data_IF_463847356196
#
_entry.id   IF_463847356196
#
_cell.length_a   1.000
_cell.length_b   1.000
_cell.length_c   1.000
_cell.angle_alpha   90.00
_cell.angle_beta   90.00
_cell.angle_gamma   90.00
#
_symmetry.space_group_name_H-M   'P 1'
#
loop_
_entity.id
_entity.type
_entity.pdbx_description
1 polymer ?
#
# COMPACT_ATOMS: atom_id res chain seq x y z
N UNK A 1 9.19 12.96 20.94
CA UNK A 1 9.13 11.23 21.09
C UNK A 1 10.39 10.61 21.54
N UNK A 2 10.32 9.32 21.81
CA UNK A 2 11.73 8.78 22.37
C UNK A 2 11.82 8.40 20.66
N UNK A 3 13.84 9.04 20.96
CA UNK A 3 14.84 8.01 19.94
C UNK A 3 14.72 7.16 19.70
N UNK A 4 14.92 6.22 21.10
CA UNK A 4 15.36 4.79 21.04
C UNK A 4 13.19 4.36 21.62
N UNK A 5 12.98 3.55 21.24
CA UNK A 5 11.81 2.62 21.12
C UNK A 5 12.39 1.26 21.62
N UNK A 6 12.09 0.72 22.66
CA UNK A 6 12.05 -0.46 23.66
C UNK A 6 11.36 -1.35 22.71
N UNK A 7 11.88 -2.21 21.62
CA UNK A 7 10.38 -3.09 21.05
C UNK A 7 9.46 -4.23 21.65
N UNK A 8 10.47 -4.83 22.99
CA UNK A 8 9.75 -5.57 23.78
C UNK A 8 8.69 -4.93 24.64
N UNK A 9 9.32 -3.43 24.83
CA UNK A 9 7.70 -3.04 26.04
C UNK A 9 6.59 -2.39 25.05
N UNK A 10 6.70 -2.59 24.15
CA UNK A 10 5.72 -2.53 22.88
C UNK A 10 5.19 -3.15 22.16
N UNK A 11 5.79 -4.77 22.79
CA UNK A 11 5.03 -5.81 21.88
C UNK A 11 5.24 -5.67 20.43
N UNK A 12 6.19 -5.27 19.65
CA UNK A 12 6.15 -5.49 18.30
C UNK A 12 6.08 -6.76 17.69
N UNK A 13 5.51 -6.76 16.66
CA UNK A 13 5.22 -7.60 15.81
C UNK A 13 5.23 -7.59 14.34
N UNK A 14 6.14 -8.03 14.14
CA UNK A 14 6.16 -8.00 12.25
C UNK A 14 6.11 -9.06 11.45
N UNK A 15 5.26 -9.17 10.46
CA UNK A 15 5.14 -10.48 9.39
C UNK A 15 6.10 -9.82 7.84
N UNK A 16 6.87 -10.43 7.26
CA UNK A 16 7.18 -10.23 5.69
C UNK A 16 6.42 -11.12 4.70
N UNK A 17 6.02 -10.63 3.63
CA UNK A 17 5.81 -11.04 2.74
C UNK A 17 6.28 -10.76 1.59
N UNK A 18 7.07 -11.16 0.75
CA UNK A 18 8.13 -11.46 -0.07
C UNK A 18 7.64 -11.93 -1.51
N UNK A 19 7.86 -11.60 -2.37
CA UNK A 19 7.64 -11.68 -3.69
C UNK A 19 8.32 -11.69 -4.38
N UNK A 20 8.66 -12.95 -5.39
CA UNK A 20 9.97 -13.03 -6.19
C UNK A 20 9.61 -13.86 -7.60
N UNK A 21 9.58 -12.44 -8.33
CA UNK A 21 9.42 -13.40 -10.14
C UNK A 21 10.52 -14.64 -10.69
N UNK A 22 10.30 -15.55 -10.67
CA UNK A 22 10.96 -17.01 -11.08
C UNK A 22 11.31 -17.02 -12.50
N UNK A 23 12.46 -17.24 -12.73
CA UNK A 23 13.28 -17.33 -14.33
C UNK A 23 12.87 -18.44 -14.80
N UNK A 24 11.66 -18.25 -15.33
CA UNK A 24 11.01 -19.89 -16.25
C UNK A 24 11.13 -19.34 -17.66
N UNK A 25 11.06 -20.48 -18.56
CA UNK A 25 11.02 -20.44 -20.04
C UNK A 25 9.33 -19.40 -20.27
N UNK A 26 8.56 -19.92 -19.85
CA UNK A 26 7.36 -19.64 -20.04
C UNK A 26 6.42 -19.08 -18.95
N UNK A 27 5.32 -18.14 -19.01
CA UNK A 27 4.54 -17.66 -18.13
C UNK A 27 3.76 -18.55 -17.23
N UNK A 28 2.94 -18.46 -16.41
CA UNK A 28 2.19 -19.39 -15.37
C UNK A 28 1.28 -20.21 -15.80
N UNK A 29 0.80 -19.42 -16.57
CA UNK A 29 -0.91 -19.89 -17.29
C UNK A 29 -0.57 -20.08 -18.85
N UNK A 30 0.22 -19.82 -19.56
CA UNK A 30 0.35 -19.45 -21.09
C UNK A 30 1.69 -19.88 -21.26
N UNK A 31 2.22 -20.08 -22.64
CA UNK A 31 3.50 -20.32 -23.62
C UNK A 31 4.21 -19.23 -23.57
N UNK A 32 3.56 -17.84 -23.61
CA UNK A 32 4.24 -16.89 -23.74
C UNK A 32 5.96 -17.20 -22.76
N UNK A 33 6.95 -16.18 -23.82
CA UNK A 33 8.12 -16.00 -22.72
C UNK A 33 8.18 -14.63 -21.52
N UNK A 34 8.79 -14.62 -20.76
CA UNK A 34 8.98 -13.84 -18.99
C UNK A 34 9.85 -13.14 -19.61
N UNK A 35 10.39 -12.38 -20.87
CA UNK A 35 10.98 -11.52 -21.01
C UNK A 35 10.20 -9.79 -21.06
N UNK A 36 10.95 -8.71 -20.43
CA UNK A 36 10.14 -7.70 -20.68
C UNK A 36 10.40 -7.12 -22.08
N UNK A 37 9.14 -6.40 -22.72
CA UNK A 37 8.91 -5.91 -24.25
C UNK A 37 10.25 -4.50 -23.67
N UNK A 38 11.04 -4.20 -24.78
CA UNK A 38 11.50 -2.63 -24.99
C UNK A 38 10.62 -2.10 -25.36
N UNK A 39 11.17 -0.81 -25.54
CA UNK A 39 10.46 0.61 -25.59
C UNK A 39 10.23 0.45 -27.49
N UNK A 40 10.73 0.01 -27.99
CA UNK A 40 10.93 -0.11 -29.61
C UNK A 40 9.18 -0.95 -29.79
N UNK A 41 9.27 -2.21 -29.42
CA UNK A 41 8.15 -3.03 -29.19
C UNK A 41 6.99 -2.32 -28.46
N UNK A 42 6.87 -1.54 -27.64
CA UNK A 42 5.72 -1.46 -26.96
C UNK A 42 5.31 -0.14 -27.71
N UNK A 43 6.01 0.53 -28.16
CA UNK A 43 5.62 1.47 -29.55
C UNK A 43 4.86 1.39 -30.54
N UNK A 44 4.75 -0.17 -30.86
CA UNK A 44 4.23 -0.58 -32.38
C UNK A 44 3.22 -1.75 -31.69
N UNK A 45 2.92 -1.83 -30.36
CA UNK A 45 2.36 -3.06 -30.26
C UNK A 45 1.33 -2.54 -29.83
N UNK A 46 0.10 -3.90 -30.40
CA UNK A 46 -1.23 -3.42 -30.15
C UNK A 46 -1.93 -2.79 -29.17
N UNK A 47 -2.90 -2.34 -29.67
CA UNK A 47 -3.81 -1.79 -28.36
C UNK A 47 -5.50 -1.81 -27.81
N UNK A 48 -5.48 -2.28 -26.58
CA UNK A 48 -6.96 -2.97 -26.23
C UNK A 48 -7.20 -2.21 -25.08
N UNK A 49 -8.64 -1.61 -25.47
CA UNK A 49 -9.09 -0.88 -24.60
C UNK A 49 -10.45 -1.36 -23.42
N UNK A 50 -10.26 -1.12 -22.23
CA UNK A 50 -11.25 -2.03 -21.44
C UNK A 50 -11.75 -1.59 -20.23
N UNK A 51 -12.72 -2.03 -19.43
CA UNK A 51 -13.30 -0.78 -18.54
C UNK A 51 -13.73 -2.51 -17.59
N UNK A 52 -13.04 -2.25 -16.33
CA UNK A 52 -13.71 -2.96 -14.74
C UNK A 52 -14.89 -2.89 -14.59
N UNK A 53 -15.75 -3.87 -14.29
CA UNK A 53 -16.57 -3.83 -13.34
C UNK A 53 -17.41 -4.73 -11.88
N UNK A 54 -17.44 -4.07 -10.88
CA UNK A 54 -17.24 -4.40 -9.43
C UNK A 54 -18.82 -5.56 -9.93
N UNK A 55 -18.37 -6.75 -9.32
CA UNK A 55 -19.14 -7.72 -9.58
C UNK A 55 -19.79 -7.59 -7.67
N UNK A 56 -21.54 -8.46 -7.47
CA UNK A 56 -21.62 -8.48 -6.24
C UNK A 56 -21.49 -9.75 -5.83
N UNK A 57 -21.15 -9.41 -4.38
CA UNK A 57 -20.82 -11.03 -3.55
C UNK A 57 -22.66 -11.64 -3.65
N UNK A 58 -22.32 -12.81 -3.49
CA UNK A 58 -23.47 -13.94 -3.16
C UNK A 58 -24.87 -13.26 -2.37
N UNK A 59 -24.07 -12.41 -1.19
CA UNK A 59 -25.44 -11.59 -0.50
C UNK A 59 -25.69 -9.99 -0.97
N UNK A 60 -25.21 -9.86 -2.29
CA UNK A 60 -26.11 -8.36 -2.72
C UNK A 60 -24.77 -7.39 -2.33
N UNK A 61 -24.17 -7.43 -1.55
CA UNK A 61 -23.06 -6.31 -1.07
C UNK A 61 -22.02 -6.31 -2.16
N UNK A 62 -21.23 -4.93 -2.90
CA UNK A 62 -20.64 -4.68 -3.08
C UNK A 62 -19.23 -4.11 -2.36
N UNK A 63 -17.90 -4.74 -2.52
CA UNK A 63 -16.69 -4.25 -2.21
C UNK A 63 -16.70 -2.76 -1.61
N UNK A 64 -16.25 -2.03 -1.03
CA UNK A 64 -16.39 -0.63 -0.85
C UNK A 64 -15.29 -0.15 -1.92
N UNK A 65 -13.99 -0.76 -1.91
CA UNK A 65 -12.81 -0.39 -2.96
C UNK A 65 -13.18 -0.32 -4.31
N UNK A 66 -13.58 -1.62 -4.53
CA UNK A 66 -14.17 -2.17 -5.74
C UNK A 66 -14.83 -0.95 -6.25
N UNK A 67 -16.24 -0.66 -5.44
CA UNK A 67 -17.41 0.24 -5.87
C UNK A 67 -16.61 1.67 -6.05
N UNK A 68 -15.69 1.85 -5.19
CA UNK A 68 -14.92 3.37 -5.39
C UNK A 68 -14.53 3.60 -6.48
N UNK A 69 -13.29 2.64 -7.03
CA UNK A 69 -12.68 2.30 -7.81
C UNK A 69 -13.50 2.38 -9.40
N UNK A 70 -14.70 1.52 -9.64
CA UNK A 70 -15.94 1.53 -10.36
C UNK A 70 -16.56 2.80 -10.17
N UNK A 71 -16.37 3.66 -9.36
CA UNK A 71 -17.18 5.11 -9.62
C UNK A 71 -16.58 6.13 -10.53
N UNK A 72 -14.76 5.90 -10.27
CA UNK A 72 -13.65 6.40 -11.08
C UNK A 72 -13.94 6.42 -12.65
N UNK A 73 -14.49 5.13 -12.83
CA UNK A 73 -15.15 5.03 -14.22
C UNK A 73 -13.54 4.95 -15.43
N UNK A 74 -12.36 4.32 -14.34
CA UNK A 74 -11.07 4.90 -15.46
C UNK A 74 -11.17 3.51 -16.64
N UNK A 75 -10.67 4.27 -17.53
CA UNK A 75 -10.31 3.27 -18.73
C UNK A 75 -9.38 3.25 -19.32
N UNK A 76 -8.90 1.46 -18.93
CA UNK A 76 -7.66 1.11 -19.23
C UNK A 76 -7.52 0.23 -20.51
N UNK A 77 -6.06 0.87 -20.91
CA UNK A 77 -5.56 0.74 -22.21
C UNK A 77 -4.50 -0.23 -22.17
N UNK A 78 -4.49 -1.90 -22.60
CA UNK A 78 -3.33 -2.59 -22.54
C UNK A 78 -2.78 -2.68 -23.88
N UNK A 79 -1.34 -2.09 -23.47
CA UNK A 79 0.02 -2.52 -24.58
C UNK A 79 -0.33 -4.43 -24.96
N UNK A 80 0.03 -4.93 -25.97
CA UNK A 80 0.41 -5.97 -26.16
C UNK A 80 0.94 -6.15 -27.20
N UNK A 81 2.54 -6.50 -26.59
CA UNK A 81 3.44 -6.46 -27.69
C UNK A 81 3.53 -8.28 -27.53
N UNK A 82 4.10 -8.42 -29.55
CA UNK A 82 3.55 -9.94 -30.16
C UNK A 82 4.12 -10.35 -29.36
N UNK A 83 5.79 -10.38 -28.86
CA UNK A 83 6.58 -11.52 -28.26
C UNK A 83 6.75 -11.76 -27.09
N UNK A 84 6.00 -11.20 -26.08
CA UNK A 84 5.30 -11.53 -24.92
C UNK A 84 3.53 -11.50 -24.88
N UNK A 85 2.90 -12.06 -25.45
CA UNK A 85 1.32 -11.52 -25.39
C UNK A 85 0.77 -12.09 -25.75
N UNK A 86 -0.07 -13.57 -25.47
CA UNK A 86 -1.27 -14.10 -26.10
C UNK A 86 -2.52 -13.83 -25.88
N UNK A 87 -3.53 -14.70 -26.70
CA UNK A 87 -5.01 -14.24 -25.94
C UNK A 87 -5.17 -14.41 -24.84
N UNK A 88 -4.88 -15.38 -23.83
CA UNK A 88 -4.56 -15.63 -22.05
C UNK A 88 -4.23 -14.37 -21.58
N UNK A 89 -3.59 -13.53 -21.66
CA UNK A 89 -2.87 -12.35 -21.16
C UNK A 89 -4.14 -11.11 -21.48
N UNK A 90 -4.42 -11.51 -22.71
CA UNK A 90 -6.12 -10.38 -23.55
C UNK A 90 -7.39 -10.54 -22.32
N UNK A 91 -7.45 -11.95 -21.81
CA UNK A 91 -8.73 -11.74 -21.25
C UNK A 91 -9.22 -12.78 -22.29
N UNK A 92 -8.89 -13.31 -23.69
CA UNK A 92 -9.53 -13.79 -25.07
C UNK A 92 -9.53 -15.43 -25.06
N UNK A 93 -8.46 -16.28 -24.07
CA UNK A 93 -8.75 -17.48 -24.26
C UNK A 93 -8.95 -17.59 -22.52
N UNK A 94 -9.20 -19.09 -22.32
CA UNK A 94 -8.76 -19.68 -20.96
C UNK A 94 -7.29 -20.07 -20.76
N UNK A 95 -7.15 -19.89 -19.45
CA UNK A 95 -5.41 -20.23 -19.20
C UNK A 95 -5.70 -21.63 -19.78
N UNK A 96 -3.89 -21.63 -20.09
CA UNK A 96 -3.50 -23.32 -19.80
C UNK A 96 -3.42 -23.95 -18.80
N UNK A 97 -2.84 -25.07 -18.23
CA UNK A 97 -2.60 -25.79 -17.24
C UNK A 97 -1.45 -25.36 -16.56
N UNK A 98 -1.37 -24.98 -15.40
CA UNK A 98 -0.24 -24.31 -14.21
C UNK A 98 1.28 -25.06 -14.62
N UNK A 99 1.83 -24.08 -14.91
CA UNK A 99 3.56 -23.95 -15.40
C UNK A 99 4.23 -25.15 -14.06
N UNK A 100 4.46 -26.24 -14.66
CA UNK A 100 5.24 -27.29 -13.82
C UNK A 100 6.99 -26.56 -13.67
N UNK A 101 7.45 -26.03 -14.36
CA UNK A 101 9.11 -25.08 -14.12
C UNK A 101 8.60 -24.38 -12.52
N UNK A 102 8.01 -23.27 -12.70
CA UNK A 102 7.32 -22.72 -11.53
C UNK A 102 6.96 -23.27 -10.72
N UNK A 103 6.24 -24.65 -10.79
CA UNK A 103 5.66 -25.34 -9.45
C UNK A 103 6.61 -26.33 -9.06
N UNK A 104 7.80 -26.78 -9.94
CA UNK A 104 9.11 -27.55 -9.07
C UNK A 104 10.22 -26.40 -8.25
N UNK A 105 9.89 -25.91 -9.23
CA UNK A 105 11.13 -24.15 -8.34
C UNK A 105 10.07 -23.87 -7.01
N UNK A 106 8.87 -23.85 -7.02
CA UNK A 106 7.95 -23.51 -5.53
C UNK A 106 8.00 -24.44 -4.67
N UNK A 107 8.17 -25.52 -5.10
CA UNK A 107 8.14 -26.91 -4.06
C UNK A 107 9.26 -26.84 -3.49
N UNK A 108 10.68 -26.60 -4.46
CA UNK A 108 12.01 -26.79 -3.63
C UNK A 108 12.23 -25.82 -2.84
N UNK A 109 11.37 -24.49 -2.68
CA UNK A 109 12.04 -23.63 -2.15
C UNK A 109 11.03 -23.88 -0.51
N UNK A 110 9.66 -24.51 -1.36
CA UNK A 110 9.27 -24.74 0.08
C UNK A 110 9.58 -25.73 0.95
N UNK A 111 10.62 -26.59 0.38
CA UNK A 111 11.12 -27.76 1.69
C UNK A 111 12.29 -27.58 1.64
N UNK A 112 13.07 -26.14 1.26
CA UNK A 112 14.17 -25.43 1.92
C UNK A 112 13.46 -24.92 3.09
N UNK A 113 12.48 -24.21 3.32
CA UNK A 113 11.95 -23.74 3.79
C UNK A 113 11.30 -24.62 5.31
N UNK A 114 11.61 -26.08 5.27
CA UNK A 114 10.80 -26.69 5.81
C UNK A 114 9.04 -26.24 6.00
N UNK A 115 8.54 -26.80 4.87
CA UNK A 115 7.47 -26.37 5.15
C UNK A 115 6.26 -27.45 4.20
N UNK A 116 5.36 -27.88 4.84
CA UNK A 116 4.86 -28.93 4.03
C UNK A 116 4.07 -28.83 2.80
N UNK A 117 4.25 -29.28 2.30
CA UNK A 117 3.75 -28.96 0.60
C UNK A 117 1.90 -29.75 0.52
N UNK A 118 1.48 -29.09 -0.17
CA UNK A 118 -0.11 -29.66 -0.11
C UNK A 118 -0.68 -30.36 -1.22
N UNK A 119 -1.41 -31.61 -1.09
CA UNK A 119 -1.27 -32.97 -1.49
C UNK A 119 -2.27 -32.13 -2.86
N UNK A 120 -2.70 -31.45 -3.02
CA UNK A 120 -3.64 -30.97 -4.28
C UNK A 120 -3.44 -29.42 -4.33
N UNK A 121 -3.28 -28.92 -5.18
CA UNK A 121 -3.14 -27.46 -5.81
C UNK A 121 -4.43 -26.97 -6.46
N UNK A 122 -5.17 -25.97 -5.99
CA UNK A 122 -6.44 -25.39 -6.09
C UNK A 122 -6.19 -24.18 -6.59
N UNK A 123 -6.20 -23.20 -8.05
CA UNK A 123 -6.13 -22.54 -8.48
C UNK A 123 -7.01 -21.53 -8.15
N UNK A 124 -6.59 -20.28 -7.55
CA UNK A 124 -8.03 -19.21 -7.03
C UNK A 124 -7.87 -18.10 -7.29
N UNK A 125 -8.98 -17.31 -7.81
CA UNK A 125 -9.10 -15.83 -8.49
C UNK A 125 -9.22 -14.85 -6.97
N UNK A 126 -8.39 -14.22 -7.00
CA UNK A 126 -7.74 -13.07 -6.01
C UNK A 126 -8.63 -11.93 -6.84
N UNK A 127 -9.34 -10.88 -6.31
CA UNK A 127 -9.92 -9.93 -7.25
C UNK A 127 -8.66 -8.74 -6.87
N UNK A 128 -9.05 -8.21 -8.04
CA UNK A 128 -8.20 -7.03 -8.51
C UNK A 128 -8.55 -6.27 -9.31
N UNK A 129 -9.00 -4.78 -8.75
CA UNK A 129 -9.55 -4.21 -9.77
C UNK A 129 -9.33 -2.74 -10.12
N UNK A 130 -7.85 -2.45 -9.71
CA UNK A 130 -6.77 -1.18 -10.27
C UNK A 130 -6.77 -1.42 -11.53
N UNK A 131 -7.15 -2.68 -12.50
CA UNK A 131 -6.76 -2.30 -14.09
C UNK A 131 -5.68 -3.30 -14.67
N UNK A 132 -4.76 -3.65 -13.21
CA UNK A 132 -3.36 -4.18 -13.61
C UNK A 132 -3.31 -5.85 -14.06
N UNK A 133 -4.92 -6.73 -13.94
CA UNK A 133 -4.94 -7.88 -14.50
C UNK A 133 -6.19 -7.71 -15.63
N UNK A 134 -5.94 -8.31 -16.89
CA UNK A 134 -6.89 -8.02 -17.67
C UNK A 134 -8.19 -8.53 -17.11
N UNK A 135 -8.17 -10.41 -16.75
CA UNK A 135 -9.28 -10.61 -15.96
C UNK A 135 -10.34 -9.71 -14.94
N UNK A 136 -9.56 -8.88 -14.41
CA UNK A 136 -10.00 -8.23 -13.21
C UNK A 136 -9.56 -9.61 -11.90
N UNK A 137 -9.04 -10.16 -12.03
CA UNK A 137 -8.70 -11.14 -10.80
C UNK A 137 -7.18 -11.45 -11.17
N UNK A 138 -6.24 -11.82 -10.23
CA UNK A 138 -4.85 -12.50 -9.91
C UNK A 138 -5.38 -14.12 -10.03
N UNK A 139 -4.73 -14.74 -10.51
CA UNK A 139 -4.59 -16.62 -10.51
C UNK A 139 -3.94 -16.52 -9.27
N UNK A 140 -3.83 -17.06 -8.16
CA UNK A 140 -3.30 -17.63 -7.05
C UNK A 140 -3.14 -18.69 -6.58
N UNK A 141 -2.30 -19.50 -6.45
CA UNK A 141 -2.75 -20.85 -5.43
C UNK A 141 -1.11 -21.44 -4.77
N UNK A 142 -2.20 -21.99 -3.38
CA UNK A 142 -1.40 -22.04 -2.21
C UNK A 142 -0.40 -23.42 -2.32
N UNK A 143 1.10 -23.60 -2.56
CA UNK A 143 1.63 -24.50 -2.96
C UNK A 143 2.51 -25.07 -1.21
N UNK A 144 2.21 -24.52 -0.75
CA UNK A 144 2.69 -25.00 1.13
C UNK A 144 2.13 -24.00 1.81
N UNK A 145 2.18 -25.03 3.48
CA UNK A 145 1.70 -24.05 4.47
C UNK A 145 2.77 -24.45 5.71
N UNK A 146 2.96 -23.40 6.54
CA UNK A 146 3.86 -24.10 7.53
C UNK A 146 5.00 -23.87 7.38
N UNK A 147 5.96 -24.43 8.06
CA UNK A 147 7.39 -23.90 8.14
C UNK A 147 8.19 -22.82 9.06
N UNK A 148 9.43 -22.81 8.48
CA UNK A 148 10.42 -22.08 9.60
C UNK A 148 11.27 -21.57 8.96
N UNK A 149 11.74 -20.18 9.11
CA UNK A 149 13.81 -19.58 9.50
C UNK A 149 14.18 -19.50 10.23
N UNK A 150 15.14 -19.93 10.72
CA UNK A 150 16.18 -20.63 11.74
C UNK A 150 16.73 -18.65 11.74
N UNK A 151 16.70 -17.90 13.00
CA UNK A 151 17.38 -16.62 12.66
C UNK A 151 17.97 -16.93 14.80
N UNK A 152 19.49 -15.91 14.84
CA UNK A 152 19.91 -15.62 15.96
C UNK A 152 19.21 -14.59 17.00
N UNK A 153 17.96 -14.09 16.62
CA UNK A 153 16.99 -13.28 17.85
C UNK A 153 15.99 -14.57 18.31
N UNK A 154 15.66 -15.70 16.99
CA UNK A 154 14.75 -16.42 17.48
C UNK A 154 14.34 -17.25 15.77
N UNK A 155 13.42 -18.00 16.13
CA UNK A 155 12.72 -19.09 15.18
C UNK A 155 11.64 -18.18 14.42
N UNK A 156 11.54 -18.04 12.98
CA UNK A 156 10.60 -16.92 12.52
C UNK A 156 9.48 -18.31 11.81
N UNK A 157 8.39 -18.43 11.78
CA UNK A 157 7.38 -19.19 10.87
C UNK A 157 6.93 -19.11 9.49
N UNK A 158 7.04 -19.93 9.03
CA UNK A 158 6.17 -19.54 7.40
C UNK A 158 4.95 -19.87 7.70
N UNK A 159 3.71 -19.05 7.10
CA UNK A 159 2.60 -19.64 7.32
C UNK A 159 2.37 -20.13 5.85
N UNK A 160 2.66 -19.10 4.82
CA UNK A 160 2.38 -19.83 3.30
C UNK A 160 3.02 -19.58 2.52
N UNK A 161 3.07 -20.47 1.37
CA UNK A 161 4.26 -20.06 0.22
C UNK A 161 3.16 -20.31 -1.24
N UNK A 162 2.96 -19.20 -1.69
CA UNK A 162 1.90 -19.23 -3.11
C UNK A 162 2.44 -18.88 -4.22
N UNK A 163 2.17 -19.73 -5.68
CA UNK A 163 2.40 -19.25 -6.80
C UNK A 163 1.27 -18.80 -7.63
N UNK A 164 1.51 -17.40 -8.10
CA UNK A 164 0.88 -16.35 -8.61
C UNK A 164 1.69 -15.60 -10.09
N UNK A 165 0.47 -14.90 -10.48
CA UNK A 165 0.93 -14.33 -11.30
C UNK A 165 1.14 -13.10 -11.36
N UNK A 166 2.39 -12.39 -11.64
CA UNK A 166 2.95 -11.42 -11.42
C UNK A 166 1.97 -10.13 -12.65
N UNK A 167 1.68 -8.65 -11.88
CA UNK A 167 0.68 -7.96 -12.76
C UNK A 167 1.26 -7.31 -14.01
N UNK A 168 0.40 -6.77 -14.96
CA UNK A 168 0.64 -5.84 -16.11
C UNK A 168 1.41 -4.52 -15.48
N UNK A 169 2.32 -4.04 -15.89
CA UNK A 169 3.52 -3.14 -16.13
C UNK A 169 2.64 -2.01 -16.18
N UNK A 170 2.55 -1.14 -15.48
CA UNK A 170 1.95 0.23 -15.54
C UNK A 170 2.76 1.16 -16.03
N UNK A 171 2.50 1.65 -17.07
CA UNK A 171 3.31 2.81 -18.58
C UNK A 171 2.65 4.11 -17.91
N UNK A 172 1.56 4.06 -18.01
CA UNK A 172 1.23 5.79 -17.64
C UNK A 172 -0.18 5.77 -16.90
N UNK A 173 -0.60 6.79 -16.03
CA UNK A 173 -1.90 7.26 -15.45
C UNK A 173 -2.45 8.63 -15.91
N UNK A 174 -3.22 8.84 -16.31
CA UNK A 174 -4.06 10.16 -16.22
C UNK A 174 -4.86 10.23 -14.83
N UNK A 175 -5.73 11.43 -15.18
CA UNK A 175 -7.26 11.25 -14.10
C UNK A 175 -8.08 10.29 -14.46
N UNK A 176 -8.29 9.89 -15.81
CA UNK A 176 -9.11 9.50 -16.25
C UNK A 176 -9.24 7.94 -16.93
N UNK A 177 -7.57 7.84 -17.09
CA UNK A 177 -7.34 6.57 -17.73
C UNK A 177 -5.63 6.08 -17.51
N UNK A 178 -5.24 4.60 -17.67
CA UNK A 178 -3.94 4.51 -16.97
C UNK A 178 -3.50 3.09 -17.94
N UNK A 179 -2.66 3.32 -18.44
CA UNK A 179 -1.83 2.21 -19.56
C UNK A 179 -1.10 1.51 -19.21
N UNK A 180 -1.89 0.09 -19.47
CA UNK A 180 -0.58 -0.97 -19.13
C UNK A 180 -0.10 -1.83 -20.33
N UNK A 181 1.64 -2.33 -20.03
CA UNK A 181 1.90 -3.31 -20.42
C UNK A 181 1.40 -5.03 -20.14
N UNK A 182 1.32 -5.77 -21.10
CA UNK A 182 0.85 -7.51 -20.53
C UNK A 182 2.03 -8.30 -20.89
N UNK A 183 3.44 -7.40 -20.91
CA UNK A 183 4.35 -8.14 -21.45
C UNK A 183 4.68 -8.72 -20.02
N UNK A 184 4.80 -8.12 -18.42
CA UNK A 184 4.96 -9.03 -17.29
C UNK A 184 3.89 -9.25 -16.96
N UNK A 185 1.95 -9.23 -17.62
CA UNK A 185 1.56 -9.97 -16.67
C UNK A 185 1.46 -11.46 -17.06
N UNK A 186 1.19 -12.15 -15.66
CA UNK A 186 1.23 -13.97 -15.93
C UNK A 186 2.92 -14.21 -15.31
N UNK A 187 4.09 -13.45 -15.67
CA UNK A 187 5.49 -14.16 -15.07
C UNK A 187 4.68 -14.78 -13.32
N UNK A 188 5.75 -15.78 -13.58
CA UNK A 188 5.27 -16.26 -11.97
C UNK A 188 5.98 -15.66 -11.30
N UNK A 189 5.21 -15.51 -9.80
CA UNK A 189 5.71 -14.80 -8.87
C UNK A 189 5.33 -16.16 -7.89
N UNK A 190 6.70 -16.27 -6.98
CA UNK A 190 6.61 -16.97 -5.80
C UNK A 190 6.00 -16.16 -4.48
N UNK A 191 5.28 -15.99 -3.65
CA UNK A 191 4.80 -15.17 -2.38
C UNK A 191 5.40 -16.61 -1.42
N UNK A 192 6.34 -15.69 -0.70
CA UNK A 192 7.01 -16.51 0.87
C UNK A 192 6.17 -15.41 1.98
N UNK A 193 5.11 -15.84 3.23
CA UNK A 193 4.07 -14.87 4.10
C UNK A 193 5.11 -15.94 5.12
N UNK A 194 5.04 -14.97 6.26
CA UNK A 194 5.66 -15.44 7.56
C UNK A 194 4.71 -14.95 8.13
N UNK A 195 5.02 -15.41 9.52
CA UNK A 195 4.09 -15.46 10.91
C UNK A 195 4.67 -14.13 11.43
N UNK A 196 3.76 -13.63 11.94
CA UNK A 196 3.76 -12.24 12.99
C UNK A 196 4.85 -12.71 14.41
N UNK A 197 6.07 -13.07 14.05
CA UNK A 197 7.15 -13.90 15.39
C UNK A 197 8.16 -12.38 15.20
N UNK A 198 8.21 -12.14 14.26
CA UNK A 198 9.96 -10.58 14.39
C UNK A 198 9.61 -9.58 14.94
N UNK A 199 10.27 -9.89 16.03
CA UNK A 199 10.26 -8.63 17.44
C UNK A 199 11.34 -7.46 16.88
N UNK A 200 11.81 -7.76 16.04
CA UNK A 200 12.63 -6.77 16.13
C UNK A 200 13.27 -5.78 14.65
N UNK A 201 13.73 -4.80 14.18
CA UNK A 201 13.86 -4.48 12.81
C UNK A 201 15.21 -5.23 12.24
N UNK A 202 15.91 -5.45 13.06
CA UNK A 202 17.57 -6.44 12.88
C UNK A 202 17.19 -7.85 12.32
N UNK A 203 16.35 -8.48 13.13
CA UNK A 203 16.20 -9.83 12.83
C UNK A 203 14.78 -9.55 11.71
N UNK A 204 14.14 -8.66 11.12
CA UNK A 204 13.71 -8.43 9.81
C UNK A 204 14.40 -8.59 8.80
N UNK A 205 15.56 -7.66 8.61
CA UNK A 205 16.34 -8.03 7.82
C UNK A 205 16.79 -9.51 7.73
N UNK A 206 17.74 -9.55 8.48
CA UNK A 206 18.26 -11.18 8.98
C UNK A 206 17.42 -11.89 8.22
N UNK A 207 15.93 -11.98 8.19
CA UNK A 207 15.12 -13.29 7.71
C UNK A 207 14.84 -12.88 6.59
N UNK A 208 14.52 -11.12 6.33
CA UNK A 208 14.48 -11.26 4.54
C UNK A 208 15.72 -11.23 3.56
N UNK A 209 16.57 -11.19 4.06
CA UNK A 209 17.96 -11.14 3.60
C UNK A 209 18.20 -12.89 3.34
N UNK A 210 17.79 -13.74 4.55
CA UNK A 210 17.90 -15.46 4.09
C UNK A 210 17.37 -16.24 3.55
N UNK A 211 15.90 -15.53 3.25
CA UNK A 211 14.86 -15.67 2.38
C UNK A 211 15.23 -15.53 1.16
N UNK A 212 15.89 -14.33 0.96
CA UNK A 212 16.14 -14.28 -0.70
C UNK A 212 17.88 -14.72 -0.67
N UNK A 213 17.97 -15.07 -0.20
CA UNK A 213 19.41 -15.74 -0.37
C UNK A 213 19.33 -17.02 -0.89
N UNK A 214 18.19 -18.00 -0.15
CA UNK A 214 17.54 -19.24 -0.31
C UNK A 214 16.69 -18.98 -2.00
N UNK A 215 16.07 -17.95 -2.35
CA UNK A 215 15.83 -17.73 -3.62
C UNK A 215 16.64 -18.05 -4.16
N UNK A 216 18.18 -17.36 -4.06
CA UNK A 216 19.07 -16.92 -5.23
C UNK A 216 19.44 -18.38 -5.15
N UNK A 217 19.91 -18.95 -4.05
CA UNK A 217 20.70 -20.24 -4.40
C UNK A 217 19.78 -21.44 -5.43
N UNK A 218 18.83 -20.89 -5.74
CA UNK A 218 17.64 -21.89 -6.35
C UNK A 218 18.19 -22.27 -8.03
N UNK A 219 19.06 -20.47 -8.10
CA UNK A 219 19.29 -20.51 -9.68
C UNK A 219 18.18 -19.96 -10.80
N UNK A 220 16.89 -20.30 -10.09
CA UNK A 220 15.84 -20.04 -10.80
C UNK A 220 14.89 -18.79 -10.43
N UNK A 221 15.57 -17.51 -9.87
CA UNK A 221 14.74 -16.49 -9.78
C UNK A 221 15.57 -15.18 -10.97
N UNK A 222 14.25 -14.47 -11.13
CA UNK A 222 14.51 -13.33 -12.13
C UNK A 222 15.55 -12.27 -11.12
N UNK A 223 16.76 -12.00 -11.96
CA UNK A 223 17.50 -10.40 -11.40
C UNK A 223 17.26 -9.57 -12.05
N UNK A 224 17.02 -8.48 -11.44
CA UNK A 224 16.93 -6.81 -11.76
C UNK A 224 16.11 -5.83 -10.93
N UNK A 225 15.77 -4.80 -11.14
CA UNK A 225 14.89 -4.01 -10.32
C UNK A 225 13.79 -4.36 -10.64
N UNK A 226 12.66 -4.64 -9.73
CA UNK A 226 11.10 -4.96 -9.89
C UNK A 226 10.95 -6.37 -9.43
N UNK A 227 12.51 -7.12 -9.38
CA UNK A 227 11.84 -8.70 -9.56
C UNK A 227 11.69 -9.01 -8.17
N UNK A 228 11.85 -8.54 -7.30
CA UNK A 228 11.60 -8.68 -5.99
C UNK A 228 10.81 -7.58 -5.14
N UNK A 229 9.98 -7.89 -4.39
CA UNK A 229 8.71 -7.17 -3.68
C UNK A 229 8.75 -7.20 -2.15
N UNK A 230 8.80 -6.59 -1.35
CA UNK A 230 9.26 -6.76 0.07
C UNK A 230 7.79 -6.03 0.68
N UNK A 231 6.88 -6.90 1.25
CA UNK A 231 5.42 -5.75 1.94
C UNK A 231 5.31 -6.02 3.54
N UNK A 232 5.68 -5.50 4.36
CA UNK A 232 5.68 -5.65 6.00
C UNK A 232 4.46 -5.30 6.53
N UNK A 233 4.24 -6.47 7.18
CA UNK A 233 2.95 -6.93 8.36
C UNK A 233 3.47 -5.77 9.30
N UNK A 234 3.21 -4.76 10.08
CA UNK A 234 3.35 -4.49 11.44
C UNK A 234 2.49 -3.88 12.50
N UNK A 235 2.73 -3.97 13.59
CA UNK A 235 1.98 -3.73 15.22
C UNK A 235 2.85 -3.93 16.11
N UNK A 236 2.04 -3.21 17.06
CA UNK A 236 1.97 -2.46 18.38
C UNK A 236 1.01 -2.96 19.37
N UNK A 237 1.55 -3.17 20.77
CA UNK A 237 -0.06 -3.55 22.02
C UNK A 237 -0.43 -2.02 21.61
N UNK A 238 -2.06 -2.54 21.41
CA UNK A 238 -2.81 -1.25 21.21
C UNK A 238 -2.76 -0.79 19.93
N UNK A 239 -2.55 -1.50 18.84
CA UNK A 239 -2.57 -0.29 17.56
C UNK A 239 -3.36 -1.88 16.95
N UNK A 240 -3.86 -1.18 15.66
CA UNK A 240 -3.93 -1.98 14.63
C UNK A 240 -2.63 -2.46 13.92
N UNK A 241 -3.31 -3.35 12.77
CA UNK A 241 -1.72 -4.02 12.05
C UNK A 241 -2.15 -2.92 10.66
N UNK A 242 -1.16 -3.04 10.22
CA UNK A 242 -0.68 -1.53 9.50
C UNK A 242 0.29 -2.45 8.40
N UNK A 243 0.06 -2.38 6.81
CA UNK A 243 0.32 -3.09 6.04
C UNK A 243 1.38 -1.67 5.12
N UNK A 244 2.51 -1.95 5.04
CA UNK A 244 3.63 -1.35 4.08
C UNK A 244 3.96 -2.06 3.12
N UNK A 245 3.61 -1.07 1.81
CA UNK A 245 4.10 -2.18 0.66
C UNK A 245 4.88 -1.60 -0.17
N UNK A 246 5.80 -2.49 -0.53
CA UNK A 246 6.86 -1.65 -2.08
C UNK A 246 8.28 -1.59 -1.55
N UNK A 247 8.57 -2.17 -0.35
CA UNK A 247 9.92 -1.96 0.48
C UNK A 247 11.11 -2.54 -0.91
N UNK A 248 11.64 -1.92 -1.19
CA UNK A 248 12.39 -2.68 -2.90
C UNK A 248 13.60 -2.76 -2.09
N UNK A 249 14.10 -2.36 -0.95
CA UNK A 249 15.92 -2.45 -1.10
C UNK A 249 15.78 -2.97 0.59
N UNK A 250 16.56 -4.08 0.71
CA UNK A 250 16.45 -4.59 1.89
C UNK A 250 17.25 -3.75 3.13
N UNK A 251 18.27 -3.05 2.90
CA UNK A 251 18.45 -2.26 3.63
C UNK A 251 17.81 -1.10 4.59
N UNK A 252 16.20 -0.95 3.37
CA UNK A 252 15.46 0.08 4.25
C UNK A 252 14.39 -0.76 5.43
N UNK A 253 14.71 -2.04 5.34
CA UNK A 253 13.49 -2.53 6.21
C UNK A 253 13.53 -2.03 7.92
N UNK A 254 14.87 -1.88 8.27
CA UNK A 254 15.26 -1.75 9.66
C UNK A 254 14.59 -0.14 9.80
N UNK A 255 14.73 0.93 9.05
CA UNK A 255 14.29 2.40 9.00
C UNK A 255 12.80 2.40 8.68
N UNK A 256 12.45 1.34 7.55
CA UNK A 256 10.63 1.18 7.43
C UNK A 256 10.19 1.03 9.20
N UNK A 257 10.64 -0.26 9.35
CA UNK A 257 9.90 -0.57 10.92
C UNK A 257 10.55 0.33 12.18
N UNK A 258 11.06 0.99 12.40
CA UNK A 258 11.55 2.37 13.19
C UNK A 258 10.47 3.77 13.02
N UNK A 259 10.43 3.72 11.27
CA UNK A 259 9.77 4.81 11.64
C UNK A 259 8.22 4.51 11.94
N UNK A 260 7.78 3.58 11.47
CA UNK A 260 6.28 3.47 11.60
C UNK A 260 5.60 2.94 12.97
N UNK A 261 6.66 1.93 13.89
CA UNK A 261 6.79 2.13 15.25
C UNK A 261 6.89 3.33 15.58
N UNK A 262 7.55 4.18 15.67
CA UNK A 262 7.38 5.73 15.85
C UNK A 262 5.91 6.09 15.84
N UNK A 263 5.69 5.71 14.56
CA UNK A 263 4.44 6.53 13.87
C UNK A 263 3.12 6.49 14.71
N UNK A 264 3.23 4.70 15.73
CA UNK A 264 2.37 4.01 15.98
C UNK A 264 2.29 4.55 17.41
N UNK A 265 3.81 4.51 17.94
CA UNK A 265 3.44 4.71 19.53
C UNK A 265 2.88 6.16 19.64
N UNK A 266 3.75 7.75 18.53
CA UNK A 266 2.55 8.47 18.87
C UNK A 266 1.37 8.67 18.77
N UNK A 267 1.10 8.09 17.68
CA UNK A 267 -0.97 7.78 17.48
C UNK A 267 -1.41 7.38 18.94
N UNK A 268 -0.65 6.51 19.48
CA UNK A 268 -1.53 6.14 21.15
C UNK A 268 -1.03 6.97 22.00
N UNK A 269 -0.23 7.91 22.11
CA UNK A 269 0.08 8.65 23.18
C UNK A 269 -0.90 9.95 22.37
N UNK A 270 -1.13 10.41 21.23
CA UNK A 270 -2.28 11.17 21.03
C UNK A 270 -3.54 10.41 21.69
N UNK A 271 -3.96 9.43 21.23
CA UNK A 271 -5.32 9.11 22.21
C UNK A 271 -5.36 9.23 23.26
N UNK A 272 -4.05 8.47 23.83
CA UNK A 272 -4.33 8.59 25.77
C UNK A 272 -4.50 9.98 25.95
N UNK A 273 -3.79 10.79 25.57
CA UNK A 273 -3.78 12.25 25.84
C UNK A 273 -5.49 13.30 25.20
N UNK A 274 -5.99 12.27 24.39
CA UNK A 274 -7.30 12.76 23.83
C UNK A 274 -8.07 12.35 24.98
N UNK A 275 -7.88 11.48 25.40
CA UNK A 275 -8.97 10.67 26.76
C UNK A 275 -8.56 11.28 27.67
N UNK A 276 -7.03 11.72 28.56
CA UNK A 276 -7.33 12.41 29.44
C UNK A 276 -7.78 13.83 29.42
N UNK A 277 -8.18 14.41 28.30
CA UNK A 277 -8.92 15.83 27.60
C UNK A 277 -10.13 15.51 27.76
N UNK A 278 -10.51 14.09 27.92
CA UNK A 278 -12.25 13.72 27.86
C UNK A 278 -12.93 13.47 26.59
N UNK A 279 -12.08 13.99 25.21
CA UNK A 279 -12.74 14.04 23.84
C UNK A 279 -13.17 12.65 23.75
N UNK A 280 -14.71 13.13 23.49
CA UNK A 280 -15.52 11.98 22.66
C UNK A 280 -15.39 12.15 21.17
N UNK A 281 -15.86 10.52 20.40
CA UNK A 281 -16.17 11.01 19.21
C UNK A 281 -17.37 11.31 18.53
N UNK A 282 -18.75 11.35 19.18
CA UNK A 282 -20.04 12.00 19.23
C UNK A 282 -19.62 13.31 18.68
N UNK A 283 -18.70 14.15 19.66
CA UNK A 283 -18.55 15.69 19.82
C UNK A 283 -18.14 16.03 18.87
N UNK A 284 -16.79 15.21 18.10
CA UNK A 284 -15.90 15.68 17.31
C UNK A 284 -17.02 15.60 15.51
N UNK A 285 -17.57 14.63 15.57
CA UNK A 285 -18.26 13.70 14.05
C UNK A 285 -19.69 15.21 14.22
N UNK A 286 -20.30 15.55 15.25
CA UNK A 286 -21.11 16.96 15.71
C UNK A 286 -20.66 18.31 15.18
N UNK A 287 -19.48 18.24 15.05
CA UNK A 287 -18.87 19.74 14.48
C UNK A 287 -19.10 19.96 13.01
N UNK A 288 -19.69 21.00 12.49
CA UNK A 288 -19.91 21.41 11.23
C UNK A 288 -19.07 22.81 10.94
N UNK A 289 -18.65 22.23 9.24
CA UNK A 289 -17.65 23.48 8.72
C UNK A 289 -18.40 24.37 8.49
N UNK A 290 -17.46 25.61 8.97
CA UNK A 290 -17.91 27.30 9.05
C UNK A 290 -17.45 28.13 7.99
N UNK A 291 -18.17 28.77 7.00
CA UNK A 291 -17.04 29.44 5.91
C UNK A 291 -16.33 30.46 6.53
N UNK A 292 -15.82 30.76 6.28
CA UNK A 292 -14.47 31.56 6.89
C UNK A 292 -14.02 32.70 5.96
N UNK A 293 -14.33 32.50 4.67
CA UNK A 293 -14.00 33.18 3.08
C UNK A 293 -13.86 34.75 3.83
N UNK A 294 -14.74 35.21 3.89
CA UNK A 294 -14.96 36.81 4.48
C UNK A 294 -13.66 37.27 5.35
N UNK A 295 -13.18 36.50 6.52
CA UNK A 295 -12.30 36.82 7.25
C UNK A 295 -10.76 36.98 6.69
N UNK A 296 -10.41 36.07 5.66
CA UNK A 296 -9.39 35.77 4.92
C UNK A 296 -9.27 36.31 4.10
N UNK A 297 -10.21 37.12 3.77
CA UNK A 297 -9.80 38.49 1.78
C UNK A 297 -8.72 39.26 2.40
N UNK A 298 -8.65 40.03 3.68
CA UNK A 298 -7.25 40.64 3.75
C UNK A 298 -6.14 39.87 4.23
N UNK A 299 -6.33 38.53 4.50
CA UNK A 299 -4.65 37.67 4.56
C UNK A 299 -3.98 37.89 3.62
N UNK A 300 -2.27 37.81 4.27
CA UNK A 300 -1.44 37.83 3.07
C UNK A 300 -1.00 36.18 2.13
N UNK A 301 -1.83 35.51 2.68
CA UNK A 301 -1.65 34.59 2.25
C UNK A 301 -1.73 34.26 0.72
N UNK A 302 -0.86 34.27 0.15
CA UNK A 302 -0.82 33.50 -1.57
C UNK A 302 -1.69 32.66 -2.10
N UNK A 303 -1.35 31.41 -1.50
CA UNK A 303 -2.17 30.17 -1.29
C UNK A 303 -3.91 30.22 -1.60
N UNK A 304 -4.01 31.04 -0.24
CA UNK A 304 -5.72 31.68 0.09
C UNK A 304 -6.74 32.79 -0.87
N UNK A 305 -5.46 33.48 -1.43
CA UNK A 305 -5.69 35.03 -1.89
C UNK A 305 -5.62 34.25 -3.99
N UNK A 306 -4.66 33.80 -4.08
CA UNK A 306 -5.40 32.77 -5.07
C UNK A 306 -6.51 31.84 -5.57
N UNK A 307 -6.83 31.03 -4.57
CA UNK A 307 -7.86 30.34 -4.58
C UNK A 307 -8.85 31.19 -4.40
N UNK A 308 -9.02 32.38 -3.48
CA UNK A 308 -10.62 33.09 -3.35
C UNK A 308 -11.03 34.31 -5.13
N UNK A 309 -9.93 34.29 -5.86
CA UNK A 309 -9.51 34.83 -6.85
C UNK A 309 -10.52 33.83 -8.24
N UNK A 310 -10.28 32.66 -7.95
CA UNK A 310 -10.58 31.29 -8.29
C UNK A 310 -12.38 30.88 -8.27
N UNK A 311 -12.45 31.82 -7.30
CA UNK A 311 -13.88 31.78 -6.72
C UNK A 311 -14.06 30.36 -5.65
N UNK A 312 -12.97 30.11 -5.40
CA UNK A 312 -13.04 29.10 -4.37
C UNK A 312 -13.63 29.46 -2.86
N UNK A 313 -14.00 29.15 -1.99
CA UNK A 313 -14.54 29.02 -0.39
C UNK A 313 -13.61 28.79 0.23
N UNK A 314 -12.79 29.10 1.69
CA UNK A 314 -12.52 28.51 2.62
C UNK A 314 -13.10 28.58 4.26
N UNK A 315 -13.50 27.15 4.05
CA UNK A 315 -14.40 26.26 5.60
C UNK A 315 -13.20 26.02 6.53
N UNK A 316 -13.79 26.35 7.72
CA UNK A 316 -12.77 26.06 8.88
C UNK A 316 -13.90 24.67 9.65
N UNK A 317 -13.38 24.00 10.73
CA UNK A 317 -14.09 23.40 11.36
C UNK A 317 -13.39 23.01 12.73
N UNK A 318 -13.87 22.83 13.53
CA UNK A 318 -13.21 22.65 15.36
C UNK A 318 -13.10 21.18 15.46
N UNK A 319 -11.87 21.03 16.02
CA UNK A 319 -11.48 20.00 16.37
C UNK A 319 -11.25 20.02 17.95
N UNK A 320 -12.19 19.90 19.14
CA UNK A 320 -12.45 20.05 20.46
C UNK A 320 -11.74 18.78 20.84
N UNK A 321 -10.55 19.48 21.48
CA UNK A 321 -9.43 18.75 22.32
C UNK A 321 -8.03 18.79 21.99
N UNK A 322 -7.69 19.41 20.43
CA UNK A 322 -6.87 18.95 19.71
C UNK A 322 -5.67 19.68 19.54
N UNK A 323 -5.91 21.15 20.95
CA UNK A 323 -4.49 21.87 20.41
C UNK A 323 -3.61 21.42 20.95
N UNK A 324 -2.64 21.55 19.88
CA UNK A 324 -1.32 21.32 20.48
C UNK A 324 -0.99 19.66 19.94
N UNK A 325 -1.62 19.36 19.66
CA UNK A 325 -1.33 17.23 19.37
C UNK A 325 -1.37 17.40 17.57
N UNK A 326 -2.12 18.01 17.07
CA UNK A 326 -1.69 18.57 15.27
C UNK A 326 -0.43 18.01 14.67
N UNK A 327 0.25 19.35 15.76
CA UNK A 327 1.73 19.95 15.37
C UNK A 327 2.47 19.13 15.57
N UNK A 328 2.29 17.39 17.07
CA UNK A 328 3.14 16.65 16.82
C UNK A 328 3.60 15.67 15.98
N UNK A 329 5.11 15.52 15.96
CA UNK A 329 6.03 14.97 15.09
C UNK A 329 5.86 13.47 15.68
N UNK A 330 5.12 12.57 14.38
CA UNK A 330 5.06 11.21 14.63
C UNK A 330 5.82 10.04 13.76
N UNK A 331 6.58 11.08 12.69
CA UNK A 331 7.92 10.55 11.55
C UNK A 331 9.02 11.77 11.77
N UNK A 332 9.97 11.31 10.96
CA UNK A 332 10.99 12.46 10.97
C UNK A 332 10.15 13.37 9.56
N UNK A 333 9.90 14.43 10.14
CA UNK A 333 9.87 15.29 9.01
C UNK A 333 7.52 15.28 8.47
N UNK A 334 7.24 15.03 9.49
CA UNK A 334 5.74 14.35 9.53
C UNK A 334 5.18 14.11 10.58
N UNK A 335 3.96 15.35 10.98
CA UNK A 335 3.63 15.75 11.96
C UNK A 335 1.71 14.68 11.87
N UNK A 336 1.39 15.08 13.04
CA UNK A 336 -0.25 14.39 12.98
C UNK A 336 -1.16 15.09 11.78
N UNK A 337 -1.18 16.17 12.02
CA UNK A 337 -1.61 16.88 10.82
C UNK A 337 -1.29 16.83 9.45
N UNK A 338 -0.27 16.20 9.51
CA UNK A 338 0.14 15.45 7.64
C UNK A 338 -0.27 14.62 7.26
N UNK A 339 -0.86 13.56 8.60
CA UNK A 339 -1.21 12.22 8.08
C UNK A 339 -3.22 12.74 7.80
N UNK A 340 -3.75 13.55 8.37
CA UNK A 340 -4.94 14.39 8.20
C UNK A 340 -5.17 14.63 6.95
N UNK A 341 -4.12 15.04 6.37
CA UNK A 341 -3.66 16.11 5.24
C UNK A 341 -3.86 14.69 3.89
N UNK A 342 -3.35 13.89 4.32
CA UNK A 342 -3.40 12.51 3.18
C UNK A 342 -4.61 12.54 3.30
N UNK A 343 -5.52 12.02 4.14
CA UNK A 343 -6.76 11.76 4.43
C UNK A 343 -7.55 12.51 3.17
N UNK A 344 -8.04 14.00 3.97
CA UNK A 344 -8.08 14.84 2.88
C UNK A 344 -7.91 15.02 1.52
N UNK A 345 -6.33 14.88 1.36
CA UNK A 345 -6.03 14.69 -0.51
C UNK A 345 -7.15 13.94 -1.09
N UNK A 346 -6.67 11.92 -0.34
CA UNK A 346 -7.58 11.29 -0.90
C UNK A 346 -8.82 11.30 -0.99
N UNK A 347 -9.84 11.90 -0.16
CA UNK A 347 -11.35 12.05 -0.13
C UNK A 347 -12.11 12.76 -0.32
N UNK A 348 -11.48 14.34 -0.41
CA UNK A 348 -11.70 15.38 -0.75
C UNK A 348 -11.17 15.46 -2.30
N UNK A 349 -10.30 15.37 -2.45
CA UNK A 349 -9.23 15.57 -3.79
C UNK A 349 -8.61 17.28 -3.45
N UNK A 350 -8.45 17.75 -2.29
CA UNK A 350 -7.90 18.94 -2.14
C UNK A 350 -6.58 18.99 -1.96
N UNK A 351 -5.53 19.73 -1.84
CA UNK A 351 -4.19 20.04 -2.05
C UNK A 351 -3.43 19.22 -1.01
N UNK A 352 -4.28 20.26 0.30
CA UNK A 352 -3.63 19.46 1.66
C UNK A 352 -4.75 20.34 2.55
N UNK A 353 -4.70 21.03 4.02
CA UNK A 353 -5.23 21.55 4.90
C UNK A 353 -3.81 22.47 5.96
N UNK A 354 -4.64 23.57 6.55
CA UNK A 354 -3.86 24.23 7.39
C UNK A 354 -4.88 24.05 8.98
N UNK A 355 -4.04 23.99 9.68
CA UNK A 355 -4.17 23.51 11.46
C UNK A 355 -3.57 25.07 12.42
N UNK A 356 -4.34 24.39 13.44
CA UNK A 356 -4.12 25.83 14.55
C UNK A 356 -2.62 25.35 14.88
N UNK A 357 -1.96 24.66 15.13
CA UNK A 357 -0.72 24.52 15.84
C UNK A 357 0.46 24.79 14.35
N UNK A 358 -0.45 25.53 13.43
CA UNK A 358 0.87 25.86 12.67
C UNK A 358 0.44 27.23 12.20
N UNK A 359 -0.34 27.90 13.02
CA UNK A 359 -0.56 29.03 12.89
C UNK A 359 -0.18 29.86 14.38
N UNK A 360 -0.03 31.21 13.89
CA UNK A 360 0.08 31.92 13.13
C UNK A 360 1.05 31.50 12.34
N UNK A 361 0.62 31.50 10.67
CA UNK A 361 1.60 30.96 9.76
C UNK A 361 0.93 31.22 7.95
N UNK A 362 1.85 30.92 7.25
CA UNK A 362 1.54 30.94 5.96
C UNK A 362 0.84 32.47 5.05
N UNK A 363 1.17 33.35 6.03
CA UNK A 363 0.48 34.95 5.39
C UNK A 363 -0.60 34.73 6.68
N UNK A 364 -1.14 34.11 7.24
CA UNK A 364 -2.25 34.42 8.26
C UNK A 364 -1.87 34.91 9.33
N UNK A 365 -2.02 36.04 9.52
CA UNK A 365 -1.85 36.96 10.95
C UNK A 365 -2.56 36.37 11.71
N UNK A 366 -2.49 37.30 13.32
CA UNK A 366 -2.79 36.55 14.85
C UNK A 366 -3.90 37.09 14.80
N UNK A 367 -4.07 38.60 14.36
CA UNK A 367 -5.75 38.89 14.32
C UNK A 367 -6.30 37.98 14.01
N UNK A 368 -6.45 37.73 12.75
CA UNK A 368 -7.55 36.63 12.05
C UNK A 368 -7.66 35.71 12.48
N UNK A 369 -6.13 34.89 13.14
CA UNK A 369 -6.15 33.42 13.83
C UNK A 369 -7.40 33.82 14.88
N UNK A 370 -7.16 34.46 15.96
CA UNK A 370 -8.18 35.22 17.02
C UNK A 370 -9.44 34.98 16.67
N UNK A 371 -9.54 36.14 15.40
CA UNK A 371 -11.20 36.14 15.37
C UNK A 371 -11.84 34.90 14.48
N UNK A 372 -10.40 33.92 13.87
CA UNK A 372 -11.48 32.68 13.92
C UNK A 372 -12.11 31.62 14.58
N UNK A 373 -10.68 31.44 15.88
CA UNK A 373 -10.68 30.99 17.09
C UNK A 373 -12.28 31.60 18.01
N UNK A 374 -12.50 32.56 17.81
CA UNK A 374 -13.76 33.28 18.35
C UNK A 374 -14.96 33.09 17.81
N UNK A 375 -14.86 32.54 16.77
CA UNK A 375 -16.12 32.12 15.57
C UNK A 375 -16.49 30.85 15.77
N UNK A 376 -15.45 29.96 16.26
CA UNK A 376 -15.65 28.77 16.16
C UNK A 376 -15.59 28.42 17.96
N UNK A 377 -15.82 29.13 18.27
CA UNK A 377 -15.84 28.91 19.86
C UNK A 377 -14.64 27.97 20.56
N UNK A 378 -13.48 27.91 19.68
CA UNK A 378 -12.27 27.27 20.17
C UNK A 378 -11.39 28.02 21.19
N UNK A 379 -11.05 27.23 22.81
CA UNK A 379 -10.14 28.06 23.58
C UNK A 379 -8.77 27.50 23.22
N UNK A 380 -7.50 28.11 23.47
CA UNK A 380 -6.05 27.69 23.28
C UNK A 380 -5.90 26.29 23.86
#
# INVERSE_FOLDING_TARGET
MPDDINYSSVELKVGLEIHQQLDTNSKLFCNCGTLLADENELNVADQVVRYLRATRSELGEIDAAASFETQRKRRYMYLAPTSTTCLVELDEEPPHPLNREALLIAIAVAKSLNSMVVDEIHVMRKIVVDGSNTTGFQRTAIIALGGYIEDEEGLVHIQSIALEEDAARKVSEDSSSVSYALDRLGIPLIEISTAPDIRSPQQAKHVAEKIGLLLRLSGKVKRGIGTIRQDLNLSIKGSSKIEIKGVQKLELIPKVIQEETRRLVGLLMIKEELGKRGAKGEEILSQKPIDITEYLKMCNSRLIQEGLKKGYKVYAIKLPYFGGLLGVELQTGRRFGTELADYARQWAGVKGIIHSDELPGYGINEDVVNKIFKLLEAHE
#
